data_IF_708166027583
#
_entry.id   IF_708166027583
#
_cell.length_a   1.000
_cell.length_b   1.000
_cell.length_c   1.000
_cell.angle_alpha   90.00
_cell.angle_beta   90.00
_cell.angle_gamma   90.00
#
_symmetry.space_group_name_H-M   'P 1'
#
loop_
_entity.id
_entity.type
_entity.pdbx_description
1 polymer ?
#
# COMPACT_ATOMS: atom_id res chain seq x y z
N UNK A 1 46.46 10.34 33.67
CA UNK A 1 45.19 11.52 33.71
C UNK A 1 44.35 10.44 32.67
N UNK A 2 43.55 10.35 33.05
CA UNK A 2 42.34 9.43 32.66
C UNK A 2 40.62 10.13 32.36
N UNK A 3 40.76 10.66 31.31
CA UNK A 3 39.52 11.78 30.73
C UNK A 3 38.47 10.74 30.66
N UNK A 4 37.43 11.68 31.70
CA UNK A 4 36.60 10.85 31.96
C UNK A 4 35.27 11.52 31.18
N UNK A 5 35.09 11.20 30.20
CA UNK A 5 33.89 11.77 29.39
C UNK A 5 32.79 11.86 29.96
N UNK A 6 32.59 13.41 30.47
CA UNK A 6 30.90 13.83 30.72
C UNK A 6 30.13 13.40 29.71
N UNK A 7 28.99 12.25 30.32
CA UNK A 7 27.64 11.73 29.81
C UNK A 7 26.72 12.96 29.75
N UNK A 8 26.35 13.86 29.11
CA UNK A 8 25.28 14.78 28.68
C UNK A 8 24.27 14.04 29.12
N UNK A 9 23.66 14.52 29.62
CA UNK A 9 22.16 14.42 30.22
C UNK A 9 21.17 14.50 28.79
N UNK A 10 20.55 13.60 28.45
CA UNK A 10 19.63 13.34 26.98
C UNK A 10 18.57 14.05 27.56
N UNK A 11 18.18 15.34 26.73
CA UNK A 11 16.97 16.35 27.41
C UNK A 11 15.81 15.41 27.40
N UNK A 12 14.42 15.88 28.17
CA UNK A 12 13.66 15.49 28.04
C UNK A 12 12.73 15.06 27.17
N UNK A 13 12.97 15.84 26.22
CA UNK A 13 12.17 16.00 25.05
C UNK A 13 12.41 14.58 24.09
N UNK A 14 13.59 14.27 23.88
CA UNK A 14 14.21 13.03 23.28
C UNK A 14 13.90 11.70 23.90
N UNK A 15 13.64 11.54 25.10
CA UNK A 15 13.54 10.12 25.70
C UNK A 15 12.43 9.64 25.81
N UNK A 16 10.82 10.73 25.34
CA UNK A 16 9.79 10.47 25.37
C UNK A 16 9.27 10.44 23.67
N UNK A 17 10.07 11.07 22.80
CA UNK A 17 10.26 10.87 21.52
C UNK A 17 10.83 9.50 21.00
N UNK A 18 11.55 8.85 21.67
CA UNK A 18 12.34 7.43 21.93
C UNK A 18 11.30 6.23 22.35
N UNK A 19 10.58 6.84 23.34
CA UNK A 19 9.62 5.49 23.88
C UNK A 19 8.30 5.37 23.06
N UNK A 20 8.28 6.91 22.34
CA UNK A 20 6.37 6.90 21.31
C UNK A 20 7.26 6.25 20.21
N UNK A 21 8.34 6.09 19.33
CA UNK A 21 9.21 5.35 18.45
C UNK A 21 9.41 3.89 18.42
N UNK A 22 9.42 3.77 19.67
CA UNK A 22 9.48 2.39 20.47
C UNK A 22 8.48 1.49 19.75
N UNK A 23 7.71 2.28 20.54
CA UNK A 23 5.84 1.94 20.56
C UNK A 23 5.26 1.73 19.33
N UNK A 24 5.41 2.77 18.54
CA UNK A 24 5.20 2.85 16.94
C UNK A 24 5.69 1.69 16.56
N UNK A 25 6.95 1.36 16.43
CA UNK A 25 7.67 0.07 15.88
C UNK A 25 7.01 -0.87 16.44
N UNK A 26 6.73 -1.60 17.53
CA UNK A 26 6.20 -2.74 18.19
C UNK A 26 4.85 -2.94 17.48
N UNK A 27 3.85 -1.92 17.48
CA UNK A 27 2.93 -1.75 17.13
C UNK A 27 2.27 -2.21 15.29
N UNK A 28 3.52 -1.22 14.55
CA UNK A 28 3.65 -1.50 13.52
C UNK A 28 3.10 -2.71 12.34
N UNK A 29 3.14 -3.61 13.11
CA UNK A 29 3.14 -5.17 12.12
C UNK A 29 1.56 -5.18 11.99
N UNK A 30 1.51 -5.18 13.81
CA UNK A 30 -0.04 -5.48 14.23
C UNK A 30 -1.51 -4.37 13.28
N UNK A 31 -0.65 -3.29 13.16
CA UNK A 31 -1.87 -2.28 12.79
C UNK A 31 -1.45 -2.47 11.37
N UNK A 32 -0.65 -2.46 10.55
CA UNK A 32 -0.43 -3.14 9.15
C UNK A 32 -1.43 -4.27 8.57
N UNK A 33 -1.16 -5.53 9.59
CA UNK A 33 -1.54 -6.60 9.24
C UNK A 33 -3.51 -6.26 9.48
N UNK A 34 -3.31 -5.66 10.14
CA UNK A 34 -4.90 -5.02 10.53
C UNK A 34 -5.68 -4.50 9.44
N UNK A 35 -5.02 -3.87 8.84
CA UNK A 35 -5.22 -2.88 8.02
C UNK A 35 -5.61 -3.52 6.46
N UNK A 36 -4.42 -4.49 6.39
CA UNK A 36 -4.23 -5.39 5.26
C UNK A 36 -5.42 -6.37 5.07
N UNK A 37 -5.75 -7.14 6.30
CA UNK A 37 -6.65 -8.11 5.96
C UNK A 37 -8.19 -7.45 5.89
N UNK A 38 -8.55 -6.05 6.27
CA UNK A 38 -9.64 -5.54 5.74
C UNK A 38 -9.43 -5.03 4.67
N UNK A 39 -8.26 -4.92 3.95
CA UNK A 39 -8.33 -4.57 2.14
C UNK A 39 -8.64 -5.39 1.27
N UNK A 40 -7.93 -6.95 2.29
CA UNK A 40 -9.04 -8.29 1.33
C UNK A 40 -9.86 -8.70 1.63
N UNK A 41 -10.44 -8.03 2.68
CA UNK A 41 -12.22 -8.68 2.79
C UNK A 41 -12.57 -7.16 2.18
N UNK A 42 -12.38 -6.27 2.16
CA UNK A 42 -13.10 -4.60 1.14
C UNK A 42 -13.48 -5.76 -0.40
N UNK A 43 -12.22 -5.91 -0.65
CA UNK A 43 -12.26 -6.24 -2.32
C UNK A 43 -12.57 -7.58 -2.82
N UNK A 44 -12.69 -8.75 -1.40
CA UNK A 44 -13.65 -9.70 -1.36
C UNK A 44 -15.36 -9.28 -1.58
N UNK A 45 -15.67 -8.32 -0.71
CA UNK A 45 -17.39 -8.11 -1.24
C UNK A 45 -17.30 -7.43 -1.97
N UNK A 46 -16.74 -5.98 -2.63
CA UNK A 46 -16.89 -5.12 -3.24
C UNK A 46 -17.12 -5.53 -4.78
N UNK A 47 -16.30 -6.53 -4.80
CA UNK A 47 -15.51 -7.09 -6.21
C UNK A 47 -15.79 -8.69 -6.35
N UNK A 48 -16.49 -9.04 -5.76
CA UNK A 48 -17.05 -10.57 -5.81
C UNK A 48 -15.25 -11.46 -5.80
N UNK A 49 -14.43 -11.04 -5.31
CA UNK A 49 -13.33 -11.68 -5.54
C UNK A 49 -13.02 -12.82 -4.46
N UNK A 50 -12.65 -13.84 -5.11
CA UNK A 50 -12.17 -14.83 -3.92
C UNK A 50 -10.23 -14.85 -3.57
N UNK A 51 -10.37 -14.39 -2.13
CA UNK A 51 -9.04 -13.43 -1.91
C UNK A 51 -8.94 -14.69 -0.69
N UNK A 52 -7.47 -15.00 -0.81
CA UNK A 52 -6.94 -15.70 0.11
C UNK A 52 -5.33 -14.93 0.08
N UNK A 53 -5.08 -14.66 2.02
CA UNK A 53 -3.69 -14.52 2.36
C UNK A 53 -3.25 -15.30 3.51
N UNK A 54 -1.45 -15.64 3.40
CA UNK A 54 -1.17 -15.84 4.33
C UNK A 54 0.29 -14.85 4.65
N UNK A 55 0.17 -14.42 5.77
CA UNK A 55 1.52 -13.76 6.56
C UNK A 55 1.86 -14.43 7.26
N UNK A 56 3.33 -14.70 7.37
CA UNK A 56 4.17 -15.00 8.35
C UNK A 56 5.51 -14.09 8.84
N UNK A 57 4.92 -13.88 10.22
CA UNK A 57 6.05 -12.94 10.92
C UNK A 57 6.53 -13.47 12.42
N UNK A 58 7.63 -13.50 12.92
CA UNK A 58 8.25 -13.99 13.68
C UNK A 58 7.76 -15.89 14.08
N UNK A 59 8.14 -15.93 13.16
CA UNK A 59 7.43 -17.90 13.58
C UNK A 59 5.34 -18.03 13.69
N UNK A 60 4.90 -16.58 13.45
CA UNK A 60 3.65 -17.20 13.73
C UNK A 60 3.00 -16.78 12.35
N UNK A 61 1.77 -17.66 12.23
CA UNK A 61 1.50 -17.31 10.89
C UNK A 61 0.10 -16.92 10.90
N UNK A 62 -0.58 -16.17 10.07
CA UNK A 62 -1.79 -15.59 10.04
C UNK A 62 -2.39 -16.17 8.48
N UNK A 63 -3.54 -16.47 8.49
CA UNK A 63 -4.46 -16.66 7.54
C UNK A 63 -5.65 -16.36 7.21
N UNK A 64 -6.27 -15.66 5.90
CA UNK A 64 -7.32 -14.99 5.92
C UNK A 64 -8.07 -15.56 4.50
N UNK A 65 -9.07 -16.23 4.15
CA UNK A 65 -10.14 -16.72 3.60
C UNK A 65 -11.26 -16.37 3.08
N UNK A 66 -11.64 -15.65 2.19
CA UNK A 66 -12.74 -15.17 1.51
C UNK A 66 -14.16 -16.61 1.44
N UNK A 67 -13.69 -17.68 1.26
CA UNK A 67 -14.21 -18.74 1.19
C UNK A 67 -13.97 -19.83 2.70
N UNK A 68 -14.48 -19.60 3.48
CA UNK A 68 -14.49 -20.88 4.42
C UNK A 68 -14.71 -22.29 4.25
N UNK A 69 -15.72 -22.41 3.68
CA UNK A 69 -15.90 -23.78 3.15
C UNK A 69 -15.63 -24.66 2.31
N UNK A 70 -14.53 -23.83 1.31
CA UNK A 70 -13.50 -24.58 0.56
C UNK A 70 -12.13 -25.33 1.28
N UNK A 71 -12.44 -26.70 1.11
CA UNK A 71 -11.45 -27.70 1.67
C UNK A 71 -9.72 -28.01 1.32
N UNK A 72 -9.80 -27.53 0.06
CA UNK A 72 -8.24 -27.33 -0.36
C UNK A 72 -8.00 -25.68 0.03
N UNK A 73 -7.78 -25.04 1.27
CA UNK A 73 -6.84 -24.06 1.05
C UNK A 73 -5.64 -23.90 2.09
N UNK A 74 -5.10 -23.13 1.08
CA UNK A 74 -5.06 -22.39 0.27
C UNK A 74 -4.79 -23.30 -1.47
N UNK A 75 -5.31 -22.67 -2.21
CA UNK A 75 -4.91 -23.86 -3.81
C UNK A 75 -3.77 -24.01 -3.59
N UNK A 76 -3.54 -25.29 -3.80
CA UNK A 76 -2.04 -26.00 -4.14
C UNK A 76 -1.37 -25.31 -5.30
N UNK A 77 -0.40 -25.03 -5.60
CA UNK A 77 0.40 -24.69 -6.84
C UNK A 77 0.00 -25.15 -8.24
N UNK A 78 -0.52 -26.53 -7.86
CA UNK A 78 -0.80 -27.55 -9.46
C UNK A 78 -2.25 -26.87 -9.41
N UNK A 79 -3.36 -26.53 -8.67
CA UNK A 79 -4.68 -26.26 -8.81
C UNK A 79 -4.52 -24.73 -9.49
N UNK A 80 -3.11 -23.42 -8.63
CA UNK A 80 -2.79 -22.62 -9.22
C UNK A 80 -2.71 -22.40 -10.88
N UNK A 81 -2.05 -22.98 -11.24
CA UNK A 81 -0.91 -23.32 -12.39
C UNK A 81 -2.64 -24.21 -13.94
N UNK A 82 -3.44 -24.53 -13.20
CA UNK A 82 -4.63 -25.54 -14.13
C UNK A 82 -5.71 -23.73 -14.39
N UNK A 83 -5.71 -22.39 -13.73
CA UNK A 83 -6.58 -22.09 -14.06
C UNK A 83 -6.28 -21.25 -15.22
N UNK A 84 -6.78 -20.75 -16.31
CA UNK A 84 -7.01 -20.03 -17.40
C UNK A 84 -8.21 -18.64 -17.23
N UNK A 85 -7.54 -17.72 -18.10
CA UNK A 85 -6.19 -17.34 -18.13
C UNK A 85 -5.29 -17.70 -17.28
N UNK A 86 -3.53 -17.96 -17.42
CA UNK A 86 -2.83 -18.05 -16.35
C UNK A 86 -2.86 -17.05 -15.27
N UNK A 87 -2.36 -17.33 -14.09
CA UNK A 87 -2.22 -16.30 -13.47
C UNK A 87 -1.02 -15.35 -13.52
N UNK A 88 -1.31 -14.15 -13.35
CA UNK A 88 -0.16 -13.42 -13.15
C UNK A 88 0.16 -13.05 -11.88
N UNK A 89 1.31 -12.87 -11.49
CA UNK A 89 2.12 -13.32 -10.12
C UNK A 89 3.35 -12.25 -9.84
N UNK A 90 2.43 -10.59 -8.75
CA UNK A 90 3.25 -9.98 -8.67
C UNK A 90 4.11 -10.00 -7.86
N UNK A 91 5.42 -9.63 -7.63
CA UNK A 91 6.76 -9.57 -6.79
C UNK A 91 7.14 -8.19 -6.52
N UNK A 92 7.68 -8.25 -5.35
CA UNK A 92 7.63 -6.67 -4.58
C UNK A 92 8.83 -5.90 -5.23
N UNK A 93 9.43 -6.33 -6.40
CA UNK A 93 10.03 -5.58 -7.24
C UNK A 93 9.35 -4.56 -8.13
N UNK A 94 7.99 -5.32 -8.43
CA UNK A 94 7.54 -4.36 -9.39
C UNK A 94 6.94 -3.36 -9.16
N UNK A 95 6.52 -3.24 -7.41
CA UNK A 95 6.35 -2.06 -7.01
C UNK A 95 7.48 -0.83 -6.45
N UNK A 96 8.73 -1.50 -6.57
CA UNK A 96 10.25 -0.49 -6.32
C UNK A 96 10.16 0.78 -7.73
N UNK A 97 10.27 -0.54 -8.70
CA UNK A 97 10.52 0.86 -10.12
C UNK A 97 9.03 1.78 -10.88
N UNK A 98 8.52 1.97 -9.94
CA UNK A 98 7.41 3.08 -10.23
C UNK A 98 8.13 4.69 -10.38
N UNK A 99 8.45 4.80 -11.51
CA UNK A 99 9.36 6.38 -12.36
C UNK A 99 8.32 7.11 -10.93
N UNK A 100 8.55 7.73 -9.75
CA UNK A 100 7.92 9.13 -9.39
C UNK A 100 7.53 10.04 -10.67
N UNK A 101 6.59 9.95 -11.27
CA UNK A 101 5.74 10.66 -11.99
C UNK A 101 6.13 11.95 -10.84
N UNK A 102 6.96 13.07 -11.26
CA UNK A 102 7.36 14.44 -11.26
C UNK A 102 6.25 15.43 -11.51
N UNK A 103 5.45 15.33 -11.03
CA UNK A 103 4.27 16.13 -11.81
C UNK A 103 4.49 17.43 -11.57
N UNK A 104 5.39 17.74 -12.55
CA UNK A 104 5.68 19.10 -13.01
C UNK A 104 4.61 19.37 -13.68
N UNK A 105 4.17 21.04 -12.41
CA UNK A 105 3.22 21.63 -12.56
C UNK A 105 3.61 22.44 -14.31
N UNK A 106 2.70 22.43 -15.48
CA UNK A 106 3.21 22.79 -16.48
C UNK A 106 2.25 24.19 -15.93
N UNK A 107 2.45 25.32 -15.34
CA UNK A 107 1.93 26.52 -15.35
C UNK A 107 2.61 27.70 -16.03
N UNK A 108 2.35 27.49 -17.58
CA UNK A 108 2.73 28.73 -18.54
C UNK A 108 1.85 28.75 -19.23
N UNK A 109 0.74 29.52 -19.24
CA UNK A 109 -0.46 29.95 -20.15
C UNK A 109 0.77 30.48 -21.83
N UNK A 110 -0.30 29.76 -22.81
CA UNK A 110 -0.43 30.25 -23.70
C UNK A 110 -1.88 30.73 -24.29
N UNK A 111 -2.26 31.93 -23.72
CA UNK A 111 -3.79 32.30 -24.29
C UNK A 111 -3.63 32.95 -25.82
N UNK A 112 -3.78 32.19 -26.57
CA UNK A 112 -4.09 32.90 -27.99
C UNK A 112 -4.69 31.11 -28.84
N UNK A 113 -5.92 31.41 -29.33
CA UNK A 113 -6.93 30.74 -30.50
C UNK A 113 -7.91 30.19 -29.71
N UNK A 114 -8.59 31.01 -29.40
CA UNK A 114 -10.10 30.57 -29.54
C UNK A 114 -11.20 32.13 -29.68
N UNK A 115 -10.72 32.60 -31.03
CA UNK A 115 -11.84 33.70 -31.39
C UNK A 115 -11.94 33.57 -32.86
N UNK A 116 -12.70 32.16 -33.16
CA UNK A 116 -13.09 32.25 -33.96
C UNK A 116 -14.38 30.78 -33.91
N UNK A 117 -15.55 31.47 -34.58
CA UNK A 117 -16.78 30.83 -34.03
C UNK A 117 -18.11 30.80 -32.99
N UNK A 118 -18.32 32.24 -32.77
CA UNK A 118 -19.92 32.56 -32.73
C UNK A 118 -20.15 33.77 -33.62
N UNK A 119 -21.82 33.51 -33.84
CA UNK A 119 -22.45 34.43 -34.58
C UNK A 119 -22.64 34.69 -36.17
N UNK A 120 -23.46 33.86 -36.62
CA UNK A 120 -24.81 34.17 -37.67
C UNK A 120 -26.21 32.83 -37.40
N UNK A 121 -26.42 32.73 -36.69
CA UNK A 121 -28.23 32.46 -37.39
C UNK A 121 -29.56 32.47 -36.02
N UNK A 122 -30.01 33.77 -36.40
CA UNK A 122 -31.24 33.89 -35.84
C UNK A 122 -32.05 34.63 -36.79
N UNK A 123 -33.01 34.26 -37.38
CA UNK A 123 -33.84 34.45 -38.68
C UNK A 123 -35.17 34.50 -38.04
N UNK A 124 -36.23 35.30 -37.77
CA UNK A 124 -37.56 35.36 -37.25
C UNK A 124 -37.49 36.30 -36.17
#
# INVERSE_FOLDING_TARGET
MSERQQITPLKPYDLEEIRKSRKRAATKFSKRRKTFLRRAHDLSQDCQAKVYTFIEYNRRTWVFTSEPDQASFPPTKDEILRIYPLPEIFIPSMFSTLPQVHNDKHDVVDSALSDRFNTHAADQ
#
